data_IF_380496231244
#
_entry.id   IF_380496231244
#
_cell.length_a   1.000
_cell.length_b   1.000
_cell.length_c   1.000
_cell.angle_alpha   90.00
_cell.angle_beta   90.00
_cell.angle_gamma   90.00
#
_symmetry.space_group_name_H-M   'P 1'
#
loop_
_entity.id
_entity.type
_entity.pdbx_description
1 polymer ?
#
# COMPACT_ATOMS: atom_id res chain seq x y z
N UNK A 1 15.77 -16.36 -19.42
CA UNK A 1 17.34 -15.48 -19.39
C UNK A 1 17.98 -15.95 -18.06
N UNK A 2 18.80 -15.59 -18.11
CA UNK A 2 20.10 -16.08 -17.00
C UNK A 2 20.54 -14.54 -15.90
N UNK A 3 20.64 -14.47 -14.58
CA UNK A 3 20.89 -13.41 -14.06
C UNK A 3 21.96 -12.79 -14.63
N UNK A 4 23.35 -13.25 -15.13
CA UNK A 4 24.16 -12.43 -15.64
C UNK A 4 23.86 -12.04 -16.99
N UNK A 5 22.80 -12.48 -17.85
CA UNK A 5 22.32 -11.79 -19.06
C UNK A 5 21.45 -10.51 -18.68
N UNK A 6 20.43 -10.82 -17.60
CA UNK A 6 19.66 -9.57 -16.74
C UNK A 6 20.47 -8.11 -16.70
N UNK A 7 21.95 -8.98 -15.70
CA UNK A 7 22.49 -7.18 -15.50
C UNK A 7 22.96 -7.03 -16.63
N UNK A 8 22.99 -7.58 -17.82
CA UNK A 8 23.96 -6.73 -18.90
C UNK A 8 22.34 -6.06 -20.14
N UNK A 9 21.62 -6.84 -20.00
CA UNK A 9 19.89 -6.58 -20.61
C UNK A 9 19.53 -4.83 -19.93
N UNK A 10 19.36 -4.80 -18.49
CA UNK A 10 18.88 -4.23 -17.56
C UNK A 10 19.66 -2.54 -18.13
N UNK A 11 20.95 -3.06 -18.48
CA UNK A 11 21.76 -1.69 -18.76
C UNK A 11 21.46 -1.15 -20.03
N UNK A 12 20.48 -1.55 -21.05
CA UNK A 12 20.17 -1.10 -21.98
C UNK A 12 18.98 -0.09 -22.03
N UNK A 13 18.04 -0.40 -21.05
CA UNK A 13 16.81 0.56 -21.04
C UNK A 13 17.01 1.66 -19.39
N UNK A 14 17.98 2.43 -19.47
CA UNK A 14 18.34 3.40 -18.56
C UNK A 14 16.52 4.09 -18.23
N UNK A 15 16.43 4.44 -16.87
CA UNK A 15 15.54 6.00 -16.69
C UNK A 15 16.60 7.25 -17.23
N UNK A 16 15.61 8.03 -18.08
CA UNK A 16 15.82 9.11 -18.46
C UNK A 16 15.49 10.43 -17.77
N UNK A 17 13.99 10.13 -16.80
CA UNK A 17 13.62 10.85 -15.83
C UNK A 17 13.96 10.79 -14.42
N UNK A 18 13.35 11.58 -13.33
CA UNK A 18 13.45 11.37 -11.97
C UNK A 18 12.00 11.02 -11.94
N UNK A 19 11.63 10.57 -10.38
CA UNK A 19 10.59 10.09 -10.39
C UNK A 19 9.51 10.47 -10.49
N UNK A 20 9.85 12.07 -10.12
CA UNK A 20 8.86 13.38 -9.96
C UNK A 20 8.37 13.83 -11.03
N UNK A 21 9.72 14.34 -11.90
CA UNK A 21 9.40 14.37 -13.30
C UNK A 21 8.09 13.26 -14.05
N UNK A 22 8.66 11.94 -13.84
CA UNK A 22 7.95 11.02 -14.27
C UNK A 22 6.07 10.87 -14.02
N UNK A 23 6.02 10.92 -12.67
CA UNK A 23 4.75 11.03 -11.97
C UNK A 23 4.01 12.38 -12.65
N UNK A 24 4.32 13.19 -12.61
CA UNK A 24 3.85 14.82 -13.00
C UNK A 24 3.37 14.86 -14.60
N UNK A 25 4.65 14.11 -15.35
CA UNK A 25 4.41 13.89 -16.93
C UNK A 25 3.16 13.28 -17.44
N UNK A 26 2.99 11.86 -16.78
CA UNK A 26 2.43 11.16 -16.93
C UNK A 26 1.21 11.71 -16.60
N UNK A 27 1.10 12.23 -15.55
CA UNK A 27 -0.57 12.57 -14.78
C UNK A 27 -1.17 13.83 -15.61
N UNK A 28 -0.60 14.22 -16.30
CA UNK A 28 -0.61 15.43 -17.31
C UNK A 28 -0.54 14.52 -18.75
N UNK A 29 -0.69 13.32 -18.98
CA UNK A 29 -1.15 12.81 -20.40
C UNK A 29 0.14 12.82 -21.44
N UNK A 30 1.49 13.60 -20.89
CA UNK A 30 2.37 13.44 -21.49
C UNK A 30 3.60 12.29 -21.70
N UNK A 31 3.86 11.99 -22.68
CA UNK A 31 4.82 10.33 -22.62
C UNK A 31 6.30 11.20 -21.99
N UNK A 32 6.26 9.52 -21.04
CA UNK A 32 7.52 9.62 -20.26
C UNK A 32 8.14 8.52 -20.35
N UNK A 33 9.57 8.35 -20.02
CA UNK A 33 10.33 7.62 -20.59
C UNK A 33 9.62 5.89 -19.92
N UNK A 34 9.22 5.85 -19.07
CA UNK A 34 8.84 4.43 -19.03
C UNK A 34 7.01 4.62 -18.23
N UNK A 35 6.30 3.55 -17.98
CA UNK A 35 5.42 3.39 -16.75
C UNK A 35 5.75 3.87 -15.69
N UNK A 36 5.10 4.43 -14.48
CA UNK A 36 5.70 4.69 -12.97
C UNK A 36 5.18 3.20 -12.90
N UNK A 37 5.74 2.65 -11.70
CA UNK A 37 6.13 1.73 -10.88
C UNK A 37 6.56 1.92 -9.61
N UNK A 38 5.82 0.74 -8.62
CA UNK A 38 6.43 0.66 -7.31
C UNK A 38 6.92 -0.88 -7.44
N UNK A 39 7.65 -0.85 -6.13
CA UNK A 39 8.40 -2.59 -6.13
C UNK A 39 8.25 -2.71 -5.06
N UNK A 40 9.20 -2.67 -3.95
CA UNK A 40 9.20 -3.56 -2.55
C UNK A 40 9.14 -2.14 -1.29
N UNK A 41 9.13 -2.12 -0.46
CA UNK A 41 9.04 -1.83 0.75
C UNK A 41 10.44 -2.32 1.27
N UNK A 42 10.89 -1.11 2.57
CA UNK A 42 12.00 -1.31 3.42
C UNK A 42 11.97 -2.90 3.97
N UNK A 43 11.31 -3.41 4.78
CA UNK A 43 10.58 -4.25 5.43
C UNK A 43 11.77 -6.05 3.98
N UNK A 44 11.54 -5.96 2.87
CA UNK A 44 11.69 -6.32 2.02
C UNK A 44 13.32 -6.12 1.34
N UNK A 45 13.39 -4.75 1.17
CA UNK A 45 14.64 -4.37 0.63
C UNK A 45 15.87 -4.79 1.96
N UNK A 46 15.54 -5.05 3.51
CA UNK A 46 16.57 -4.74 4.65
C UNK A 46 16.84 -6.29 4.23
N UNK A 47 15.85 -7.37 4.23
CA UNK A 47 16.49 -9.17 3.90
C UNK A 47 17.83 -9.19 2.87
N UNK A 48 17.26 -8.28 1.99
CA UNK A 48 18.00 -8.39 0.40
C UNK A 48 19.23 -7.97 0.68
N UNK A 49 19.60 -6.92 1.92
CA UNK A 49 21.05 -6.45 2.49
C UNK A 49 21.42 -6.95 3.37
N UNK A 50 20.93 -8.65 4.10
CA UNK A 50 21.38 -8.85 5.23
C UNK A 50 20.93 -8.23 6.53
N UNK A 51 19.77 -7.53 6.74
CA UNK A 51 19.18 -7.21 7.79
C UNK A 51 18.33 -7.74 8.25
N UNK A 52 18.00 -8.21 9.26
CA UNK A 52 16.54 -8.71 10.19
C UNK A 52 15.61 -7.78 10.18
N UNK A 53 14.60 -8.19 10.39
CA UNK A 53 12.67 -7.22 10.90
C UNK A 53 13.48 -6.80 11.76
N UNK A 54 13.58 -7.09 12.83
CA UNK A 54 13.89 -6.47 14.20
C UNK A 54 15.43 -5.46 13.89
N UNK A 55 16.48 -5.89 13.45
CA UNK A 55 16.85 -4.77 12.74
C UNK A 55 16.71 -3.26 12.29
N UNK A 56 15.87 -3.57 11.05
CA UNK A 56 15.28 -2.72 10.31
C UNK A 56 14.32 -1.69 11.02
N UNK A 57 13.61 -2.41 11.95
CA UNK A 57 12.40 -1.71 12.73
C UNK A 57 13.40 -1.13 13.80
N UNK A 58 14.05 -1.27 14.19
CA UNK A 58 14.52 -0.66 15.62
C UNK A 58 15.97 -0.02 15.73
N UNK A 59 16.65 0.15 14.61
CA UNK A 59 17.93 0.88 13.81
C UNK A 59 17.54 1.92 12.63
N UNK A 60 17.65 3.18 13.02
CA UNK A 60 17.08 4.33 12.35
C UNK A 60 18.59 4.23 11.30
N UNK A 61 19.58 3.81 11.32
CA UNK A 61 21.20 3.90 10.64
C UNK A 61 20.87 2.84 9.68
N UNK A 62 19.87 1.05 10.14
CA UNK A 62 19.79 0.45 8.68
C UNK A 62 19.02 0.72 8.10
N UNK A 63 17.74 1.70 8.45
CA UNK A 63 16.94 2.12 7.29
C UNK A 63 17.62 3.34 6.42
N UNK A 64 18.26 4.45 6.90
CA UNK A 64 19.14 5.45 6.06
C UNK A 64 19.98 4.04 5.39
N UNK A 65 20.17 3.22 5.67
CA UNK A 65 21.49 2.67 5.26
C UNK A 65 20.98 1.50 3.77
N UNK A 66 19.28 0.87 3.94
CA UNK A 66 18.68 0.27 3.19
C UNK A 66 17.92 1.41 2.35
N UNK A 67 17.52 2.65 2.86
CA UNK A 67 16.75 3.47 2.19
C UNK A 67 17.98 4.10 0.96
N UNK A 68 18.68 4.09 1.20
CA UNK A 68 20.03 4.77 0.38
C UNK A 68 20.54 3.50 -0.54
N UNK A 69 20.89 2.37 -0.44
CA UNK A 69 21.29 1.44 -1.04
C UNK A 69 19.90 0.93 -2.67
N UNK A 70 18.29 0.68 -1.61
CA UNK A 70 17.33 0.32 -2.35
C UNK A 70 17.03 1.60 -3.39
N UNK A 71 17.56 2.89 -3.20
CA UNK A 71 17.10 4.19 -3.77
C UNK A 71 18.30 4.04 -5.50
N UNK A 72 19.61 3.22 -4.84
CA UNK A 72 20.67 3.24 -5.73
C UNK A 72 20.30 1.66 -7.03
N UNK A 73 19.61 1.29 -6.08
CA UNK A 73 20.30 -0.23 -6.64
C UNK A 73 18.81 -0.38 -7.50
N UNK A 74 17.65 -0.24 -6.90
CA UNK A 74 15.88 -1.03 -7.22
C UNK A 74 15.27 0.60 -7.59
N UNK A 75 15.58 1.62 -7.80
CA UNK A 75 14.86 2.74 -8.09
C UNK A 75 13.91 3.50 -6.39
N UNK A 76 13.80 2.57 -5.73
CA UNK A 76 13.53 3.53 -4.30
C UNK A 76 13.17 4.70 -4.00
N UNK A 77 12.04 4.68 -3.26
CA UNK A 77 12.01 6.10 -3.44
C UNK A 77 12.77 7.11 -2.78
N UNK A 78 13.61 6.05 -2.06
CA UNK A 78 14.77 6.79 -0.92
C UNK A 78 13.91 6.82 0.67
N UNK A 79 14.74 7.50 1.84
CA UNK A 79 14.65 7.63 3.06
C UNK A 79 12.94 8.87 2.95
N UNK A 80 12.31 8.29 3.75
CA UNK A 80 11.22 9.18 4.22
C UNK A 80 10.62 8.83 6.18
N UNK A 81 9.37 10.04 6.34
CA UNK A 81 9.27 9.43 7.44
C UNK A 81 8.21 8.66 7.80
N UNK A 82 8.25 7.78 8.36
CA UNK A 82 6.82 7.24 8.55
C UNK A 82 5.99 7.03 9.93
N UNK A 83 5.30 7.80 10.03
CA UNK A 83 4.42 7.36 11.62
C UNK A 83 3.06 6.38 10.61
N UNK A 84 3.22 5.48 10.23
CA UNK A 84 1.87 4.69 9.49
C UNK A 84 1.88 3.68 10.00
N UNK A 85 0.28 3.50 11.15
CA UNK A 85 0.50 1.98 11.74
C UNK A 85 0.02 0.93 11.35
N UNK A 86 0.15 0.99 9.86
CA UNK A 86 -0.52 -0.53 9.77
C UNK A 86 -1.89 -0.99 9.32
N UNK A 87 -2.14 -2.25 9.06
CA UNK A 87 -3.50 -2.53 9.28
C UNK A 87 -3.47 -2.91 10.90
N UNK A 88 -2.42 -2.85 12.38
CA UNK A 88 -2.66 -3.37 13.32
C UNK A 88 -2.67 -1.99 14.12
N UNK A 89 -1.81 -1.00 14.40
CA UNK A 89 -1.24 -0.03 15.25
C UNK A 89 -2.62 0.44 15.95
N UNK A 90 -3.66 0.95 15.51
CA UNK A 90 -4.98 1.09 16.17
C UNK A 90 -4.82 0.05 17.20
N UNK A 91 -5.39 -1.11 16.71
CA UNK A 91 -5.31 -2.15 17.92
C UNK A 91 -4.49 -2.32 18.88
N UNK A 92 -3.25 -2.40 18.73
CA UNK A 92 -1.99 -2.23 19.87
C UNK A 92 -1.90 -1.11 20.42
N UNK A 93 -2.55 0.64 19.60
CA UNK A 93 -2.01 1.32 20.58
C UNK A 93 -3.35 1.23 21.78
N UNK A 94 -4.65 0.66 21.44
CA UNK A 94 -5.79 0.48 22.22
C UNK A 94 -5.56 -0.44 23.59
N UNK A 95 -4.43 -1.29 23.24
CA UNK A 95 -4.62 -2.37 24.28
C UNK A 95 -4.11 -3.79 23.68
N UNK A 96 -4.42 -4.06 22.14
CA UNK A 96 -4.36 -5.41 21.57
C UNK A 96 -2.88 -5.92 21.55
N UNK A 97 -2.62 -7.09 21.84
CA UNK A 97 -1.77 -7.98 21.98
C UNK A 97 -0.60 -8.18 20.87
N UNK A 98 0.68 -7.32 20.26
CA UNK A 98 1.53 -7.42 18.91
C UNK A 98 2.72 -8.05 19.59
N UNK A 99 2.98 -8.98 18.31
CA UNK A 99 3.97 -10.02 18.08
C UNK A 99 4.98 -9.34 17.30
N UNK A 100 6.02 -8.86 17.42
CA UNK A 100 7.33 -8.64 16.53
C UNK A 100 8.34 -9.57 16.55
N UNK A 101 8.15 -10.57 14.93
CA UNK A 101 8.70 -11.72 15.19
C UNK A 101 10.38 -11.25 14.36
N UNK A 102 11.71 -11.46 14.63
CA UNK A 102 12.93 -10.73 14.01
C UNK A 102 13.09 -11.10 12.94
N UNK A 103 12.33 -11.90 12.08
CA UNK A 103 12.43 -12.22 10.32
C UNK A 103 10.97 -12.51 9.93
N UNK A 104 10.16 -11.99 10.41
CA UNK A 104 8.88 -11.55 9.52
C UNK A 104 8.08 -10.43 10.04
N UNK A 105 7.01 -10.46 9.50
CA UNK A 105 5.87 -8.97 9.54
C UNK A 105 5.22 -9.04 10.95
N UNK A 106 5.09 -8.00 11.80
CA UNK A 106 4.40 -7.97 12.96
C UNK A 106 3.38 -8.43 12.64
N UNK A 107 2.12 -9.18 13.96
CA UNK A 107 0.88 -9.63 13.90
C UNK A 107 0.41 -9.55 15.26
N UNK A 108 -1.08 -9.93 15.59
CA UNK A 108 -1.55 -9.34 17.12
C UNK A 108 -2.06 -11.05 16.78
N UNK A 109 -1.60 -10.68 18.23
CA UNK A 109 -2.23 -12.52 19.32
C UNK A 109 -3.30 -12.46 19.94
N UNK A 110 -3.95 -11.36 20.84
CA UNK A 110 -4.83 -10.71 21.44
C UNK A 110 -5.42 -9.92 21.16
N UNK A 111 -6.57 -9.77 21.31
CA UNK A 111 -7.93 -8.47 20.92
C UNK A 111 -8.38 -7.81 22.07
N UNK A 112 -7.88 -6.68 22.28
CA UNK A 112 -8.53 -6.25 23.77
C UNK A 112 -10.19 -6.34 23.78
N UNK A 113 -10.90 -5.97 22.65
CA UNK A 113 -12.29 -6.09 23.04
C UNK A 113 -13.01 -7.48 23.08
N UNK A 114 -13.21 -8.00 23.97
CA UNK A 114 -14.02 -9.40 24.01
C UNK A 114 -15.37 -9.14 24.84
N UNK A 115 -15.74 -7.84 24.96
CA UNK A 115 -16.93 -7.54 25.63
C UNK A 115 -17.17 -6.01 24.97
N UNK A 116 -18.42 -5.87 24.35
CA UNK A 116 -18.50 -4.36 24.09
C UNK A 116 -18.72 -3.08 24.94
N UNK A 117 -19.03 -3.89 26.24
CA UNK A 117 -19.04 -3.29 27.48
C UNK A 117 -17.77 -2.07 27.51
N UNK A 118 -16.79 -2.70 27.56
CA UNK A 118 -15.41 -2.22 27.52
C UNK A 118 -15.07 -1.82 26.79
N UNK A 119 -15.96 -1.50 25.06
CA UNK A 119 -15.83 -0.12 24.19
C UNK A 119 -15.68 1.13 25.26
N UNK A 120 -16.23 1.13 26.22
CA UNK A 120 -16.81 2.85 26.84
C UNK A 120 -15.58 3.12 27.29
N UNK A 121 -14.54 2.52 28.09
CA UNK A 121 -13.27 2.20 28.44
C UNK A 121 -11.72 2.38 27.86
N UNK A 122 -12.30 2.15 26.51
CA UNK A 122 -11.01 2.08 25.30
C UNK A 122 -10.81 3.67 25.52
N UNK A 123 -9.31 4.10 25.39
CA UNK A 123 -8.89 5.44 25.18
C UNK A 123 -8.00 5.59 23.94
N UNK A 124 -7.88 5.98 22.39
CA UNK A 124 -7.30 6.63 22.06
C UNK A 124 -6.65 7.70 21.87
N UNK A 125 -5.29 7.78 22.89
CA UNK A 125 -5.07 9.18 23.33
C UNK A 125 -3.04 9.26 22.93
N UNK A 126 -3.28 9.57 21.49
CA UNK A 126 -1.74 9.82 20.66
C UNK A 126 -1.11 10.91 21.96
N UNK A 127 -1.01 11.81 22.19
CA UNK A 127 -0.17 12.24 22.99
C UNK A 127 0.30 11.43 24.33
N UNK A 128 -0.18 10.76 24.77
CA UNK A 128 0.25 9.89 26.13
C UNK A 128 0.29 8.64 25.97
N UNK A 129 0.37 7.47 24.64
CA UNK A 129 0.61 6.68 24.21
C UNK A 129 1.95 6.40 24.18
N UNK A 130 2.79 5.34 24.59
CA UNK A 130 4.12 5.59 24.73
C UNK A 130 4.34 4.72 23.16
N UNK A 131 3.77 3.82 22.46
CA UNK A 131 3.65 2.97 20.97
C UNK A 131 3.37 4.43 19.99
N UNK A 132 2.61 4.83 20.24
CA UNK A 132 2.32 6.57 19.19
C UNK A 132 3.48 7.11 19.41
N UNK A 133 3.88 7.29 20.61
CA UNK A 133 5.12 8.35 20.93
C UNK A 133 6.36 8.01 19.81
N UNK A 134 6.42 6.72 20.59
CA UNK A 134 8.00 5.68 19.60
C UNK A 134 7.48 6.40 18.46
N UNK A 135 6.75 5.78 17.48
CA UNK A 135 6.44 6.31 15.80
C UNK A 135 6.72 8.02 15.60
N UNK A 136 6.47 8.54 16.22
CA UNK A 136 6.67 10.78 16.48
C UNK A 136 7.85 10.69 16.56
N UNK A 137 8.29 10.08 17.74
CA UNK A 137 9.94 10.38 18.00
C UNK A 137 10.83 9.63 17.12
N UNK A 138 10.55 8.83 16.31
CA UNK A 138 11.35 7.70 15.48
C UNK A 138 11.20 9.09 13.99
N UNK A 139 10.47 9.32 13.94
CA UNK A 139 9.59 10.18 12.66
C UNK A 139 10.08 11.54 12.21
N UNK A 140 10.35 12.38 13.80
CA UNK A 140 11.23 13.50 14.06
C UNK A 140 12.75 13.38 13.79
N UNK A 141 13.04 12.27 14.41
CA UNK A 141 14.78 11.66 14.36
C UNK A 141 15.22 11.88 12.31
N UNK A 142 13.74 11.20 11.78
CA UNK A 142 13.97 11.25 10.43
C UNK A 142 14.22 12.78 9.41
N UNK A 143 13.18 13.51 10.06
CA UNK A 143 13.14 14.85 9.53
C UNK A 143 14.15 15.73 10.04
N UNK A 144 14.50 15.44 11.02
CA UNK A 144 15.77 15.97 11.77
C UNK A 144 17.18 15.69 10.38
N UNK A 145 17.43 14.34 10.46
CA UNK A 145 18.71 13.99 9.62
C UNK A 145 18.85 14.28 8.34
N UNK A 146 17.61 14.31 7.87
CA UNK A 146 17.16 15.04 6.39
C UNK A 146 16.93 16.59 6.35
N UNK A 147 17.48 17.23 7.52
CA UNK A 147 17.24 18.81 7.32
C UNK A 147 16.06 19.32 6.98
N UNK A 148 14.67 18.81 7.37
CA UNK A 148 13.86 19.43 7.38
C UNK A 148 13.05 18.89 6.05
N UNK A 149 13.32 17.90 4.90
CA UNK A 149 13.38 17.68 3.37
C UNK A 149 12.62 16.56 3.72
N UNK A 150 12.32 15.69 4.79
CA UNK A 150 11.63 14.53 4.83
C UNK A 150 10.45 14.25 4.56
N UNK A 151 9.91 13.84 3.63
CA UNK A 151 8.23 13.44 3.24
C UNK A 151 8.20 12.76 4.72
N UNK A 152 6.74 13.28 5.24
CA UNK A 152 5.68 12.52 6.46
C UNK A 152 5.04 11.98 5.75
N UNK A 153 5.41 10.59 5.83
CA UNK A 153 3.86 9.19 5.55
C UNK A 153 3.09 9.21 6.84
N UNK A 154 1.68 8.85 6.58
CA UNK A 154 1.06 8.61 8.09
C UNK A 154 -0.41 7.69 7.50
N UNK A 155 -1.05 7.56 8.72
CA UNK A 155 -2.02 6.75 8.26
C UNK A 155 -2.32 5.38 8.57
N UNK A 156 -2.85 4.39 7.67
CA UNK A 156 -2.63 2.64 8.15
C UNK A 156 -3.81 2.12 7.69
N UNK A 157 -5.25 1.76 8.52
CA UNK A 157 -5.42 1.05 7.93
C UNK A 157 -7.07 1.46 7.47
N UNK A 158 -8.25 1.29 7.05
CA UNK A 158 -9.38 1.59 6.88
C UNK A 158 -10.57 0.87 8.14
N UNK A 159 -11.53 1.67 7.99
CA UNK A 159 -12.77 1.37 9.38
C UNK A 159 -12.78 -0.42 9.90
N UNK A 160 -13.10 -1.19 8.56
CA UNK A 160 -13.32 -2.49 9.12
C UNK A 160 -11.95 -3.39 9.75
N UNK A 161 -10.73 -2.86 8.79
CA UNK A 161 -9.82 -3.28 9.15
C UNK A 161 -9.25 -3.60 10.40
N UNK A 162 -9.50 -1.93 10.93
CA UNK A 162 -9.12 -1.40 12.41
C UNK A 162 -10.25 -2.36 13.55
N UNK A 163 -11.31 -2.23 13.04
CA UNK A 163 -11.99 -3.08 14.37
C UNK A 163 -11.30 -4.48 14.13
N UNK A 164 -11.17 -4.98 13.12
CA UNK A 164 -11.00 -6.81 13.47
C UNK A 164 -9.34 -6.56 13.71
N UNK A 165 -8.37 -5.27 14.29
CA UNK A 165 -7.53 -5.22 15.03
C UNK A 165 -7.53 -5.02 16.91
N UNK A 166 -9.12 -4.10 17.11
CA UNK A 166 -9.39 -4.23 18.17
C UNK A 166 -10.01 -5.69 18.68
N UNK A 167 -10.81 -6.22 18.10
CA UNK A 167 -12.05 -7.46 18.20
C UNK A 167 -11.68 -8.56 16.94
N UNK A 168 -11.65 -9.68 17.29
CA UNK A 168 -11.12 -10.58 17.05
C UNK A 168 -11.76 -10.58 15.53
N UNK A 169 -11.17 -11.16 14.05
CA UNK A 169 -11.75 -10.84 13.32
C UNK A 169 -13.14 -11.92 12.86
N UNK A 170 -13.44 -12.87 13.48
CA UNK A 170 -14.29 -14.30 13.40
C UNK A 170 -15.67 -13.07 14.35
N UNK A 171 -15.34 -13.13 16.14
CA UNK A 171 -16.14 -12.09 16.70
C UNK A 171 -16.51 -11.38 16.05
N UNK A 172 -16.14 -10.23 15.07
CA UNK A 172 -16.17 -8.97 14.82
C UNK A 172 -17.21 -9.18 13.64
N UNK A 173 -17.40 -9.79 12.61
CA UNK A 173 -17.48 -10.92 11.63
C UNK A 173 -18.96 -10.83 12.06
N UNK A 174 -19.29 -11.76 12.77
CA UNK A 174 -20.43 -12.35 13.51
C UNK A 174 -21.20 -11.42 13.59
N UNK A 175 -20.70 -10.57 15.07
CA UNK A 175 -21.50 -9.33 15.09
C UNK A 175 -22.04 -8.35 14.22
N UNK A 176 -21.66 -8.05 12.70
CA UNK A 176 -22.46 -7.49 11.67
C UNK A 176 -23.72 -7.69 11.98
N UNK A 177 -23.92 -9.30 11.86
CA UNK A 177 -25.46 -10.00 11.89
C UNK A 177 -26.33 -9.73 13.23
N UNK A 178 -25.38 -10.69 14.34
CA UNK A 178 -25.80 -10.62 15.99
C UNK A 178 -26.00 -9.49 16.59
N UNK A 179 -25.23 -8.47 16.26
CA UNK A 179 -25.63 -7.59 17.37
C UNK A 179 -24.84 -6.08 16.87
N UNK A 180 -26.12 -5.66 15.19
CA UNK A 180 -25.08 -4.47 14.36
C UNK A 180 -25.51 -3.14 15.56
N UNK A 181 -25.63 -3.22 16.33
CA UNK A 181 -25.45 -1.60 16.96
C UNK A 181 -24.62 -1.48 17.89
N UNK A 182 -24.18 -2.53 18.28
CA UNK A 182 -22.41 -2.46 18.83
C UNK A 182 -21.46 -2.71 17.65
N UNK A 183 -21.58 -3.19 16.76
CA UNK A 183 -20.85 -3.26 15.60
C UNK A 183 -20.31 -1.62 14.84
N UNK A 184 -21.80 -0.90 14.76
CA UNK A 184 -21.64 0.58 14.47
C UNK A 184 -21.32 1.39 15.34
N UNK A 185 -20.80 1.03 16.40
CA UNK A 185 -20.49 1.67 17.87
C UNK A 185 -18.81 1.81 17.46
N UNK A 186 -18.50 0.16 17.05
CA UNK A 186 -16.92 0.11 17.21
C UNK A 186 -16.43 0.99 15.90
N UNK A 187 -17.31 0.68 14.75
CA UNK A 187 -16.89 1.18 13.63
C UNK A 187 -16.44 3.08 13.63
N UNK A 188 -17.47 3.25 14.59
CA UNK A 188 -17.28 4.74 14.82
C UNK A 188 -16.65 4.85 15.39
N UNK A 189 -15.98 4.23 16.63
CA UNK A 189 -14.63 4.11 17.47
C UNK A 189 -13.33 4.05 16.28
N UNK A 190 -13.05 3.19 15.70
CA UNK A 190 -12.58 3.28 14.70
C UNK A 190 -12.35 4.35 13.57
N UNK A 191 -13.10 4.95 13.27
CA UNK A 191 -12.86 6.03 12.05
C UNK A 191 -12.48 7.52 12.96
N UNK A 192 -12.70 7.79 14.54
CA UNK A 192 -11.97 8.51 14.97
C UNK A 192 -10.96 8.43 15.76
N UNK A 193 -10.12 7.09 15.72
CA UNK A 193 -9.25 6.82 15.78
C UNK A 193 -8.19 7.18 14.65
N UNK A 194 -8.66 6.68 13.85
CA UNK A 194 -8.12 7.03 12.45
C UNK A 194 -7.59 8.46 12.13
N UNK A 195 -8.78 9.10 12.00
CA UNK A 195 -9.09 10.48 12.12
C UNK A 195 -7.99 11.57 13.34
N UNK A 196 -7.88 11.38 14.55
CA UNK A 196 -7.20 11.74 15.57
C UNK A 196 -5.61 11.28 15.33
N UNK A 197 -5.16 10.04 15.02
CA UNK A 197 -4.00 9.85 14.50
C UNK A 197 -4.00 10.66 13.56
N UNK A 198 -4.23 11.31 12.31
CA UNK A 198 -3.92 11.89 11.10
C UNK A 198 -3.74 13.09 11.75
N UNK A 199 -4.83 13.81 12.47
CA UNK A 199 -4.73 15.42 13.03
C UNK A 199 -3.38 15.53 14.05
N UNK A 200 -3.06 14.48 15.13
CA UNK A 200 -2.18 14.65 15.86
C UNK A 200 -0.84 14.99 14.96
N UNK A 201 -1.04 14.13 13.59
CA UNK A 201 0.48 13.96 13.07
C UNK A 201 0.38 15.29 12.09
N UNK A 202 -0.80 16.04 11.77
CA UNK A 202 -0.73 17.35 10.94
C UNK A 202 -0.24 18.44 12.39
N UNK A 203 -0.83 18.15 13.21
CA UNK A 203 -0.22 18.88 14.79
C UNK A 203 1.36 18.93 14.83
N UNK A 204 1.74 17.77 14.79
CA UNK A 204 3.40 17.96 15.06
C UNK A 204 4.24 18.10 13.65
N UNK A 205 3.72 17.39 12.76
CA UNK A 205 5.00 17.89 11.43
C UNK A 205 4.43 18.76 10.24
N UNK A 206 2.84 19.27 10.62
CA UNK A 206 2.53 19.90 9.94
C UNK A 206 1.69 19.23 8.35
N UNK A 207 2.66 18.80 6.84
CA UNK A 207 1.81 18.20 5.77
C UNK A 207 2.42 17.37 6.05
N UNK A 208 1.51 15.95 6.48
CA UNK A 208 1.15 15.01 6.22
C UNK A 208 0.91 14.22 4.59
N UNK A 209 1.42 13.42 4.59
CA UNK A 209 0.42 12.33 3.23
C UNK A 209 0.30 10.95 3.80
N UNK A 210 -1.29 10.71 3.61
CA UNK A 210 -2.06 9.65 3.76
C UNK A 210 -1.88 8.63 2.80
N UNK A 211 -1.78 7.51 3.53
CA UNK A 211 -1.34 5.70 3.07
C UNK A 211 -2.67 4.97 3.41
N UNK A 212 -3.42 4.43 2.85
CA UNK A 212 -4.39 3.61 3.49
C UNK A 212 -4.60 2.36 2.83
N UNK A 213 -4.82 1.33 3.27
CA UNK A 213 -5.08 -0.05 3.28
C UNK A 213 -6.28 -0.75 3.81
N UNK A 214 -7.29 -1.72 3.11
CA UNK A 214 -8.31 -1.64 4.16
C UNK A 214 -9.27 -3.55 3.47
N UNK A 215 -7.91 -4.12 3.64
CA UNK A 215 -8.34 -5.77 3.17
C UNK A 215 -9.17 -6.24 4.13
N UNK A 216 -10.05 -5.59 4.76
CA UNK A 216 -10.78 -6.81 5.64
C UNK A 216 -12.50 -6.36 5.39
N UNK A 217 -12.18 -5.25 4.22
CA UNK A 217 -13.62 -4.92 3.13
C UNK A 217 -13.84 -5.76 2.07
N UNK A 218 -12.62 -6.74 1.82
CA UNK A 218 -12.72 -7.40 0.78
C UNK A 218 -13.69 -8.72 0.77
N UNK A 219 -14.26 -9.12 -0.86
CA UNK A 219 -15.69 -9.94 -0.95
C UNK A 219 -15.26 -11.44 -0.18
N UNK A 220 -14.23 -11.61 0.00
CA UNK A 220 -13.38 -12.62 0.71
C UNK A 220 -14.26 -12.95 2.18
N UNK A 221 -14.31 -11.90 3.16
CA UNK A 221 -15.13 -11.61 3.64
C UNK A 221 -16.40 -11.42 4.25
N UNK A 222 -16.50 -9.94 3.36
CA UNK A 222 -17.80 -9.13 2.98
C UNK A 222 -18.55 -9.52 2.34
N UNK A 223 -20.18 -10.00 1.76
CA UNK A 223 -20.58 -10.15 1.25
C UNK A 223 -21.15 -8.55 0.65
N UNK A 224 -21.28 -8.02 -0.83
CA UNK A 224 -21.80 -6.90 -1.03
C UNK A 224 -22.73 -6.36 -0.32
N UNK A 225 -23.86 -6.57 0.85
CA UNK A 225 -24.40 -6.22 1.17
C UNK A 225 -24.53 -5.92 2.43
N UNK A 226 -23.31 -6.47 3.38
CA UNK A 226 -22.36 -6.48 4.02
C UNK A 226 -21.70 -5.08 4.17
N UNK A 227 -20.87 -5.06 2.93
CA UNK A 227 -20.31 -3.75 2.53
C UNK A 227 -21.02 -2.07 2.40
N UNK A 228 -22.03 -2.74 1.87
CA UNK A 228 -22.44 -1.37 1.76
C UNK A 228 -23.89 -0.73 3.30
N UNK A 229 -23.93 -1.95 3.83
CA UNK A 229 -24.13 -1.38 5.40
C UNK A 229 -22.71 -0.98 6.54
N UNK A 230 -21.86 -1.67 6.26
CA UNK A 230 -21.26 -2.07 7.06
C UNK A 230 -19.37 -1.21 7.14
N UNK A 231 -19.06 -1.17 5.49
CA UNK A 231 -18.17 -0.92 5.00
C UNK A 231 -18.08 0.99 4.07
N UNK A 232 -18.78 0.78 3.22
CA UNK A 232 -19.52 2.28 2.99
C UNK A 232 -19.59 3.28 3.61
N UNK A 233 -19.95 3.11 4.63
CA UNK A 233 -20.59 4.81 5.21
C UNK A 233 -19.64 4.85 5.97
N UNK A 234 -19.03 4.37 6.31
CA UNK A 234 -17.60 4.45 7.83
C UNK A 234 -16.76 5.19 6.43
N UNK A 235 -16.06 4.37 5.58
CA UNK A 235 -14.88 4.82 4.55
C UNK A 235 -15.45 5.76 4.41
N UNK A 236 -16.48 6.31 4.09
CA UNK A 236 -16.81 7.97 3.44
C UNK A 236 -16.85 8.64 4.56
N UNK A 237 -17.19 8.71 5.78
CA UNK A 237 -16.65 9.12 6.61
C UNK A 237 -15.44 9.35 6.64
N UNK A 238 -14.71 8.60 6.63
CA UNK A 238 -12.92 8.29 7.19
C UNK A 238 -12.24 9.51 5.94
N UNK A 239 -12.61 9.34 4.77
CA UNK A 239 -12.28 10.01 3.48
C UNK A 239 -12.87 11.19 3.91
N UNK A 240 -14.10 11.68 3.86
CA UNK A 240 -13.99 13.23 4.35
C UNK A 240 -13.65 13.90 5.40
N UNK A 241 -13.36 13.43 6.51
CA UNK A 241 -12.49 13.94 7.64
C UNK A 241 -10.71 13.64 7.17
N UNK A 242 -10.33 12.39 6.27
CA UNK A 242 -9.04 13.07 5.89
C UNK A 242 -8.64 14.54 5.16
N UNK A 243 -10.05 14.11 4.33
CA UNK A 243 -9.71 15.74 3.09
C UNK A 243 -9.74 17.02 3.81
N UNK A 244 -10.94 17.16 4.79
CA UNK A 244 -10.54 18.63 5.67
C UNK A 244 -10.12 18.54 6.63
N UNK A 245 -9.42 17.41 6.83
CA UNK A 245 -8.02 17.78 7.76
C UNK A 245 -6.29 18.00 6.55
N UNK A 246 -6.33 17.17 5.51
CA UNK A 246 -4.76 17.21 4.62
C UNK A 246 -5.27 18.08 3.01
N UNK A 247 -6.85 18.42 3.28
CA UNK A 247 -7.11 19.11 1.85
C UNK A 247 -6.83 17.62 0.60
N UNK A 248 -6.47 16.22 0.92
CA UNK A 248 -6.16 15.14 0.45
C UNK A 248 -6.91 14.26 0.01
N UNK A 249 -7.78 13.19 -0.84
CA UNK A 249 -7.93 12.28 -0.43
C UNK A 249 -7.12 10.80 -0.89
N UNK A 250 -6.58 9.56 0.03
CA UNK A 250 -5.66 8.76 -0.38
C UNK A 250 -6.20 7.85 -1.29
N UNK A 251 -5.24 7.01 -2.25
CA UNK A 251 -5.83 5.92 -2.43
C UNK A 251 -6.25 4.57 -1.82
N UNK A 252 -6.66 3.84 -2.00
CA UNK A 252 -6.66 2.36 -1.10
C UNK A 252 -6.31 1.25 -1.89
N UNK A 253 -5.55 0.47 -1.25
CA UNK A 253 -5.48 -1.23 -0.81
C UNK A 253 -6.20 -2.01 -0.48
N UNK A 254 -6.98 -3.32 -1.22
CA UNK A 254 -7.73 -3.93 -0.73
C UNK A 254 -7.20 -5.32 -1.25
N UNK A 255 -6.78 -6.09 -0.67
CA UNK A 255 -6.16 -7.68 -0.99
C UNK A 255 -7.49 -8.37 -0.96
N UNK A 256 -7.17 -9.17 -1.63
CA UNK A 256 -8.01 -10.22 -2.20
C UNK A 256 -9.32 -10.44 -3.36
N UNK A 257 -10.39 -10.62 -3.42
CA UNK A 257 -11.51 -10.51 -4.24
C UNK A 257 -11.75 -9.20 -3.50
N UNK A 258 -12.46 -8.43 -4.82
CA UNK A 258 -12.99 -7.30 -4.72
C UNK A 258 -14.10 -6.75 -5.80
N UNK A 259 -14.31 -7.29 -6.90
CA UNK A 259 -14.88 -7.27 -8.07
C UNK A 259 -16.26 -6.96 -8.09
N UNK A 260 -17.16 -7.64 -7.13
CA UNK A 260 -18.57 -7.24 -6.43
C UNK A 260 -18.80 -6.26 -6.09
N UNK A 261 -17.59 -5.20 -5.60
CA UNK A 261 -17.61 -3.96 -4.88
C UNK A 261 -16.73 -2.94 -5.64
N UNK A 262 -16.12 -2.66 -6.75
CA UNK A 262 -15.35 -2.15 -7.95
C UNK A 262 -16.54 -0.68 -7.71
N UNK A 263 -17.35 -0.69 -8.19
CA UNK A 263 -18.45 0.44 -8.17
C UNK A 263 -18.36 1.17 -6.60
N UNK A 264 -18.52 0.55 -5.98
CA UNK A 264 -18.58 1.07 -4.70
C UNK A 264 -17.23 1.76 -4.35
N UNK A 265 -16.00 1.11 -4.91
CA UNK A 265 -15.18 1.67 -4.54
C UNK A 265 -14.99 3.23 -5.06
N UNK A 266 -15.48 3.28 -6.17
CA UNK A 266 -15.63 4.71 -7.48
C UNK A 266 -16.69 5.51 -6.68
N UNK A 267 -18.02 4.82 -6.05
CA UNK A 267 -18.70 6.03 -4.85
C UNK A 267 -18.49 6.33 -3.92
N UNK A 268 -17.39 5.35 -2.67
CA UNK A 268 -17.02 5.99 -1.97
C UNK A 268 -15.85 7.51 -2.23
N UNK A 269 -15.34 7.50 -3.69
CA UNK A 269 -14.72 8.39 -4.00
C UNK A 269 -12.72 8.65 -4.04
N UNK A 270 -12.61 6.88 -3.17
CA UNK A 270 -10.66 7.21 -3.92
C UNK A 270 -10.45 7.33 -5.51
N UNK A 271 -9.45 7.89 -5.11
CA UNK A 271 -9.21 8.77 -6.26
C UNK A 271 -7.91 7.49 -7.38
N UNK A 272 -7.85 6.37 -6.40
CA UNK A 272 -6.62 5.33 -6.59
C UNK A 272 -7.16 3.79 -6.18
N UNK A 273 -6.33 2.89 -6.82
CA UNK A 273 -7.02 1.68 -6.83
C UNK A 273 -5.87 0.39 -6.91
N UNK A 274 -5.57 0.06 -5.25
CA UNK A 274 -4.05 -1.42 -5.77
C UNK A 274 -5.23 -1.95 -5.68
N UNK A 275 -5.44 -2.82 -6.29
CA UNK A 275 -5.56 -4.33 -6.80
C UNK A 275 -4.60 -5.84 -6.56
N UNK A 276 -5.25 -6.59 -5.59
CA UNK A 276 -4.65 -8.01 -5.51
C UNK A 276 -4.34 -8.58 -6.79
N UNK A 277 -3.43 -9.75 -7.34
CA UNK A 277 -3.72 -9.78 -7.95
C UNK A 277 -4.36 -11.26 -8.45
N UNK A 278 -5.47 -11.76 -7.70
CA UNK A 278 -6.65 -12.70 -7.69
C UNK A 278 -7.62 -11.98 -8.74
N UNK A 279 -7.48 -10.60 -9.08
CA UNK A 279 -8.44 -10.16 -10.13
C UNK A 279 -8.07 -9.90 -11.27
N UNK A 280 -8.79 -9.70 -12.06
CA UNK A 280 -7.90 -9.70 -13.34
C UNK A 280 -8.19 -8.18 -13.86
N UNK A 281 -6.73 -7.56 -14.35
CA UNK A 281 -6.61 -6.29 -14.56
C UNK A 281 -7.49 -6.09 -15.96
N UNK A 282 -7.60 -6.41 -17.30
CA UNK A 282 -8.64 -6.37 -17.83
C UNK A 282 -9.80 -5.70 -17.65
N UNK A 283 -10.63 -6.86 -16.97
CA UNK A 283 -11.92 -6.35 -15.85
C UNK A 283 -12.20 -5.09 -15.36
N UNK A 284 -11.23 -5.06 -14.60
CA UNK A 284 -11.11 -4.19 -13.74
C UNK A 284 -11.07 -2.79 -14.45
N UNK A 285 -9.82 -3.04 -15.42
CA UNK A 285 -10.05 -1.92 -16.34
C UNK A 285 -11.81 -1.21 -17.05
N UNK A 286 -11.82 -2.16 -17.72
CA UNK A 286 -13.31 -2.34 -18.38
C UNK A 286 -14.87 -1.43 -17.53
N UNK A 287 -14.50 -2.09 -16.15
CA UNK A 287 -15.61 -1.51 -14.93
C UNK A 287 -15.34 -0.54 -14.77
N UNK A 288 -13.83 -0.21 -14.22
CA UNK A 288 -14.04 1.70 -13.77
C UNK A 288 -12.11 2.23 -13.98
N UNK A 289 -11.71 1.49 -14.88
CA UNK A 289 -10.44 2.08 -15.46
C UNK A 289 -11.08 3.54 -15.52
N UNK A 290 -11.95 4.10 -16.33
CA UNK A 290 -11.92 5.62 -16.46
C UNK A 290 -12.64 6.81 -15.41
N UNK A 291 -12.73 6.07 -14.15
CA UNK A 291 -12.98 6.61 -13.17
C UNK A 291 -11.99 6.59 -11.86
N UNK A 292 -11.02 6.05 -11.80
CA UNK A 292 -10.57 5.74 -10.79
C UNK A 292 -8.65 5.01 -11.47
N UNK A 293 -7.82 5.47 -10.94
CA UNK A 293 -6.42 5.19 -11.31
C UNK A 293 -6.54 3.78 -10.85
N UNK A 294 -5.75 2.80 -11.22
CA UNK A 294 -5.43 1.44 -11.56
C UNK A 294 -3.94 1.27 -10.78
N UNK A 295 -3.54 0.66 -10.32
CA UNK A 295 -2.30 0.04 -9.96
C UNK A 295 -2.50 -1.32 -9.54
N UNK A 296 -1.35 -2.38 -10.30
CA UNK A 296 -1.16 -3.81 -9.63
C UNK A 296 -0.44 -4.55 -10.92
N UNK A 297 -0.89 -5.68 -10.94
CA UNK A 297 -1.29 -6.54 -10.27
C UNK A 297 -0.24 -7.58 -9.92
N UNK A 298 1.47 -7.75 -10.22
CA UNK A 298 2.09 -8.83 -10.30
C UNK A 298 2.01 -10.17 -9.42
N UNK A 299 1.37 -11.15 -9.16
CA UNK A 299 1.63 -11.98 -7.76
C UNK A 299 2.94 -11.75 -7.32
N UNK A 300 2.61 -11.84 -5.88
CA UNK A 300 3.38 -11.51 -4.47
C UNK A 300 4.49 -12.59 -4.20
N UNK A 301 3.47 -13.74 -4.10
CA UNK A 301 3.93 -14.96 -3.99
C UNK A 301 4.66 -15.75 -4.72
N UNK A 302 3.68 -16.17 -5.95
CA UNK A 302 3.71 -17.19 -7.01
C UNK A 302 5.34 -16.82 -7.84
N UNK A 303 4.78 -15.82 -7.91
CA UNK A 303 6.03 -14.87 -9.35
C UNK A 303 7.52 -14.02 -8.50
N UNK A 304 7.23 -13.39 -7.71
CA UNK A 304 7.82 -12.40 -7.38
C UNK A 304 9.08 -13.13 -6.31
N UNK A 305 8.64 -14.03 -5.28
CA UNK A 305 9.01 -15.08 -4.38
C UNK A 305 9.82 -15.77 -4.95
N UNK A 306 8.18 -16.39 -5.15
CA UNK A 306 8.93 -18.16 -5.97
C UNK A 306 9.18 -18.44 -7.18
N UNK A 307 8.96 -17.24 -8.29
CA UNK A 307 9.06 -17.64 -9.36
C UNK A 307 10.46 -17.36 -10.41
N UNK A 308 10.86 -17.72 -11.31
CA UNK A 308 11.82 -17.45 -12.06
C UNK A 308 11.78 -16.02 -12.96
N UNK A 309 13.52 -14.97 -12.76
CA UNK A 309 13.63 -14.10 -13.74
C UNK A 309 12.49 -14.23 -15.18
N UNK A 310 12.25 -15.11 -15.75
CA UNK A 310 11.39 -14.86 -16.77
C UNK A 310 9.66 -15.05 -16.62
N UNK A 311 9.21 -16.02 -15.28
CA UNK A 311 8.15 -15.67 -15.01
C UNK A 311 7.91 -14.63 -14.45
N UNK A 312 8.98 -13.89 -13.85
CA UNK A 312 8.71 -11.98 -13.28
C UNK A 312 8.23 -11.85 -14.54
N UNK A 313 9.46 -11.27 -15.24
CA UNK A 313 9.00 -10.62 -16.96
C UNK A 313 7.90 -10.74 -17.41
N UNK A 314 7.05 -12.06 -17.49
CA UNK A 314 6.23 -12.73 -18.32
C UNK A 314 5.01 -12.02 -17.53
N UNK A 315 4.62 -11.73 -16.35
CA UNK A 315 4.02 -11.23 -15.37
C UNK A 315 3.56 -10.04 -15.72
N UNK A 316 5.00 -9.19 -15.19
CA UNK A 316 4.96 -7.57 -15.95
C UNK A 316 4.70 -7.25 -17.53
N UNK A 317 4.84 -8.16 -18.61
CA UNK A 317 4.50 -7.93 -19.43
C UNK A 317 2.59 -8.08 -20.19
N UNK A 318 2.34 -9.34 -19.23
CA UNK A 318 1.09 -9.40 -19.10
C UNK A 318 0.03 -7.99 -18.59
N UNK A 319 0.57 -7.87 -17.44
CA UNK A 319 0.00 -6.43 -16.42
C UNK A 319 0.03 -5.35 -17.75
N UNK A 320 1.36 -5.09 -18.11
CA UNK A 320 1.44 -3.90 -18.86
C UNK A 320 0.39 -4.16 -19.97
N UNK A 321 -0.08 -5.13 -20.87
CA UNK A 321 -0.89 -5.48 -21.96
C UNK A 321 -2.46 -5.24 -21.79
N UNK A 322 -2.89 -5.75 -19.94
CA UNK A 322 -4.27 -5.25 -19.60
C UNK A 322 -3.90 -4.18 -19.35
N UNK A 323 -3.58 -3.13 -18.61
CA UNK A 323 -3.81 -2.05 -17.63
C UNK A 323 -2.54 -0.79 -18.25
N UNK A 324 -1.87 -0.80 -18.93
CA UNK A 324 -1.10 0.30 -18.86
C UNK A 324 -2.18 1.84 -20.00
N UNK A 325 -2.98 0.78 -20.48
CA UNK A 325 -3.58 1.96 -21.74
C UNK A 325 -4.92 2.26 -20.63
N UNK A 326 -5.19 1.90 -19.39
CA UNK A 326 -6.25 2.39 -18.50
C UNK A 326 -6.70 4.16 -18.50
N UNK A 327 -8.01 4.59 -18.88
CA UNK A 327 -8.23 6.20 -19.24
C UNK A 327 -7.48 6.86 -18.65
N UNK A 328 -8.33 6.30 -16.88
CA UNK A 328 -7.80 7.28 -15.71
C UNK A 328 -6.11 7.55 -15.34
N UNK A 329 -5.28 6.43 -15.72
CA UNK A 329 -4.06 5.69 -15.83
C UNK A 329 -3.91 4.54 -15.02
N UNK A 330 -2.66 3.87 -15.06
CA UNK A 330 -2.05 3.48 -14.35
C UNK A 330 -0.47 2.96 -13.81
N UNK A 331 -0.43 2.58 -12.99
CA UNK A 331 0.47 2.24 -12.31
C UNK A 331 0.87 0.75 -12.16
N UNK A 332 2.14 0.19 -12.69
CA UNK A 332 2.65 -1.07 -12.91
C UNK A 332 3.11 -1.32 -10.98
N UNK A 333 2.24 -2.21 -10.35
CA UNK A 333 2.54 -2.20 -8.84
C UNK A 333 2.35 -3.80 -8.70
N UNK A 334 3.14 -4.28 -7.77
CA UNK A 334 2.66 -5.93 -7.27
C UNK A 334 1.13 -5.96 -6.41
N UNK A 335 0.74 -7.42 -6.74
CA UNK A 335 -0.70 -7.17 -6.46
C UNK A 335 -1.11 -7.16 -4.64
N UNK A 336 0.14 -7.44 -4.10
CA UNK A 336 0.08 -6.95 -2.30
C UNK A 336 1.59 -6.62 -2.10
N UNK A 337 1.93 -6.89 -0.55
CA UNK A 337 3.30 -6.63 -0.20
C UNK A 337 4.18 -7.68 -0.67
N UNK A 338 5.40 -7.23 -1.00
CA UNK A 338 6.30 -7.99 -1.78
C UNK A 338 6.52 -8.82 -0.54
N UNK A 339 6.89 -10.37 -0.49
CA UNK A 339 7.29 -10.83 0.89
C UNK A 339 9.02 -10.94 1.25
N UNK A 340 9.35 -11.11 2.50
CA UNK A 340 10.86 -11.23 2.70
C UNK A 340 11.27 -12.30 2.15
N UNK A 341 12.49 -12.37 2.03
CA UNK A 341 13.13 -13.06 1.45
C UNK A 341 12.89 -13.26 -0.53
N UNK A 342 11.82 -12.22 -1.31
CA UNK A 342 12.08 -12.30 -2.00
C UNK A 342 13.87 -12.23 -3.31
N UNK A 343 14.26 -12.64 -4.09
CA UNK A 343 15.05 -12.67 -4.22
C UNK A 343 16.03 -11.18 -4.96
N UNK A 344 17.05 -10.40 -5.03
CA UNK A 344 17.37 -9.32 -5.48
C UNK A 344 17.09 -9.59 -7.17
N UNK A 345 17.49 -10.71 -7.94
CA UNK A 345 17.36 -10.93 -9.18
C UNK A 345 15.35 -10.90 -9.74
N UNK A 346 14.55 -11.42 -9.36
CA UNK A 346 13.45 -11.02 -9.10
C UNK A 346 13.20 -9.13 -9.34
N UNK A 347 13.52 -8.99 -8.16
CA UNK A 347 12.97 -7.50 -8.04
C UNK A 347 13.87 -6.56 -9.40
N UNK A 348 14.93 -7.05 -9.75
CA UNK A 348 15.70 -6.49 -10.85
C UNK A 348 15.24 -7.34 -12.20
N UNK A 349 14.99 -8.31 -12.40
CA UNK A 349 13.75 -8.68 -13.33
C UNK A 349 12.65 -7.84 -13.58
N UNK A 350 11.35 -7.71 -12.49
CA UNK A 350 10.94 -6.64 -12.82
C UNK A 350 11.36 -5.31 -13.00
N UNK A 351 12.09 -4.93 -12.71
CA UNK A 351 12.67 -3.41 -12.92
C UNK A 351 13.05 -3.45 -14.64
N UNK A 352 13.59 -4.12 -14.88
CA UNK A 352 14.03 -4.81 -16.26
C UNK A 352 12.52 -4.48 -17.11
N UNK A 353 11.91 -5.40 -17.04
CA UNK A 353 10.63 -5.68 -17.67
C UNK A 353 9.75 -4.12 -17.60
N UNK A 354 9.72 -3.57 -16.47
CA UNK A 354 9.16 -2.74 -16.48
C UNK A 354 9.81 -1.19 -17.61
N UNK A 355 11.00 -1.28 -17.49
CA UNK A 355 11.78 -0.34 -18.24
C UNK A 355 11.57 -0.47 -19.62
N UNK A 356 12.01 -1.92 -19.87
CA UNK A 356 11.48 -2.37 -21.49
C UNK A 356 10.47 -2.27 -21.86
N UNK A 357 9.31 -3.22 -21.60
CA UNK A 357 8.07 -3.25 -21.97
C UNK A 357 7.27 -1.90 -21.72
N UNK A 358 7.86 -1.32 -20.49
CA UNK A 358 6.95 0.16 -19.91
C UNK A 358 6.89 1.30 -20.53
N UNK A 359 8.27 1.10 -21.55
CA UNK A 359 9.16 2.16 -21.70
C UNK A 359 7.89 3.38 -23.04
N UNK A 360 8.09 4.72 -22.63
CA UNK A 360 7.39 5.58 -23.68
C UNK A 360 5.59 5.49 -23.15
N UNK A 361 5.58 5.64 -21.93
CA UNK A 361 4.10 5.77 -21.18
C UNK A 361 3.40 6.57 -21.53
N UNK A 362 2.23 6.76 -21.68
CA UNK A 362 1.50 7.71 -21.50
C UNK A 362 0.05 7.00 -21.22
N UNK A 363 -0.79 7.97 -20.43
CA UNK A 363 -1.75 7.58 -19.52
C UNK A 363 -2.84 7.78 -20.73
N UNK A 364 -3.72 6.70 -20.61
CA UNK A 364 -4.60 6.06 -21.66
C UNK A 364 -4.26 4.98 -22.41
N UNK A 365 -3.12 4.85 -22.63
CA UNK A 365 -2.74 4.48 -24.16
C UNK A 365 -1.51 3.17 -23.69
N UNK A 366 -1.59 1.94 -24.19
CA UNK A 366 -0.70 1.27 -24.50
C UNK A 366 0.91 1.54 -24.57
N UNK A 367 1.49 1.27 -24.06
CA UNK A 367 3.40 1.10 -23.34
C UNK A 367 4.04 1.32 -24.82
N UNK A 368 4.58 1.87 -25.37
CA UNK A 368 5.21 2.28 -26.53
C UNK A 368 6.10 0.84 -26.95
N UNK A 369 7.34 0.76 -25.53
CA UNK A 369 7.54 -1.15 -25.43
C UNK A 369 7.01 -1.70 -25.78
N UNK A 370 5.93 -2.62 -25.83
CA UNK A 370 4.70 -3.29 -25.86
C UNK A 370 4.79 -3.56 -27.69
N UNK A 371 4.44 -2.49 -28.78
CA UNK A 371 4.63 -2.70 -29.62
C UNK A 371 6.19 -3.07 -30.26
N UNK A 372 7.12 -2.13 -29.98
CA UNK A 372 8.58 -2.44 -30.25
C UNK A 372 9.26 -3.70 -30.17
N UNK A 373 8.62 -4.34 -29.39
CA UNK A 373 8.80 -5.91 -28.85
C UNK A 373 7.94 -6.95 -29.28
N UNK A 374 7.10 -6.45 -30.14
CA UNK A 374 6.14 -7.44 -31.00
C UNK A 374 5.50 -7.99 -29.80
N UNK A 375 5.35 -7.62 -28.55
CA UNK A 375 4.22 -8.22 -27.94
C UNK A 375 2.66 -7.95 -28.49
N UNK A 376 2.18 -6.84 -28.95
CA UNK A 376 0.96 -6.82 -29.53
C UNK A 376 1.47 -5.91 -30.55
N UNK A 377 0.43 -5.92 -32.03
CA UNK A 377 -0.30 -5.19 -33.18
C UNK A 377 -0.68 -3.77 -33.27
#
# INVERSE_FOLDING_TARGET
MTYEELKEEIQKYPDTMNNMERMKGYAMGQVVDRIPFSVAGGDTYASIYGYTQKQYRESLDVQFDVAERAKKDFCGSGMYANTGLGLRGIGEAVGSTAVYPENDFDYLTDFILKDYDMLNDLKFDPENNEFLQGKIEMAKKVVERMDGKAMVITGGAGPMTTAIAIRDASSFLRDLVKDPENADRLLDFCVDCNLKWIEYNQKVFGKVVVSMADPATSTNLLSPKLFQRFSKPYIQKQLNGIKELTGTIPGVHICGHTKKIWNDIVEVGYPSFSVDNCEDLAELKAAIGDKVKISGNVPPVEVMKNGTIDDVIQSVQECLIKGSDSPYGFSLAIGCQVPIGTTRENIEAYIYAARRYGRGAQKGKLCKGLYEEGLIQ
#
